data_IF_962440326168
#
_entry.id   IF_962440326168
#
_cell.length_a   1.000
_cell.length_b   1.000
_cell.length_c   1.000
_cell.angle_alpha   90.00
_cell.angle_beta   90.00
_cell.angle_gamma   90.00
#
_symmetry.space_group_name_H-M   'P 1'
#
loop_
_entity.id
_entity.type
_entity.pdbx_description
1 polymer ?
#
# COMPACT_ATOMS: atom_id res chain seq x y z
N UNK A 1 3.77 4.77 9.11
CA UNK A 1 2.24 4.21 8.51
C UNK A 1 0.81 4.53 8.43
N UNK A 2 1.08 5.31 9.53
CA UNK A 2 -0.39 6.14 9.72
C UNK A 2 -0.22 7.67 9.16
N UNK A 3 0.72 7.95 9.13
CA UNK A 3 1.26 8.85 8.15
C UNK A 3 0.93 9.40 6.79
N UNK A 4 1.10 7.67 6.31
CA UNK A 4 0.37 7.91 4.42
C UNK A 4 -1.01 7.14 4.78
N UNK A 5 -1.67 6.86 5.78
CA UNK A 5 -2.65 6.55 5.68
C UNK A 5 -3.33 8.29 6.06
N UNK A 6 -2.60 9.32 7.22
CA UNK A 6 -3.68 10.22 7.37
C UNK A 6 -3.27 11.10 6.00
N UNK A 7 -2.14 11.34 5.08
CA UNK A 7 -1.87 11.95 4.42
C UNK A 7 -3.14 11.81 3.04
N UNK A 8 -3.30 10.71 2.70
CA UNK A 8 -3.80 9.97 1.73
C UNK A 8 -5.24 10.27 2.01
N UNK A 9 -6.28 10.31 3.04
CA UNK A 9 -7.21 10.71 3.26
C UNK A 9 -7.51 11.98 3.06
N UNK A 10 -6.22 13.07 3.19
CA UNK A 10 -6.20 15.01 3.79
C UNK A 10 -5.77 14.97 2.35
N UNK A 11 -5.62 14.16 1.38
CA UNK A 11 -5.52 14.42 -0.32
C UNK A 11 -6.76 14.41 -0.90
N UNK A 12 -7.99 13.53 -0.23
CA UNK A 12 -9.08 13.59 -0.60
C UNK A 12 -10.32 14.94 -0.08
N UNK A 13 -9.67 15.15 1.03
CA UNK A 13 -10.68 16.79 1.58
C UNK A 13 -10.23 16.77 2.68
N UNK A 14 -10.05 18.06 3.10
CA UNK A 14 -9.70 18.53 4.00
C UNK A 14 -10.69 17.84 5.39
N UNK A 15 -10.28 17.14 6.45
CA UNK A 15 -11.19 16.38 7.81
C UNK A 15 -10.61 16.97 8.85
N UNK A 16 -11.99 16.95 9.95
CA UNK A 16 -11.61 17.22 11.66
C UNK A 16 -10.97 15.31 12.00
N UNK A 17 -10.28 15.74 13.20
CA UNK A 17 -9.09 14.74 13.42
C UNK A 17 -10.41 13.04 14.36
N UNK A 18 -11.59 13.28 14.30
CA UNK A 18 -12.42 12.70 14.59
C UNK A 18 -13.16 11.85 13.46
N UNK A 19 -13.46 12.56 12.06
CA UNK A 19 -13.78 12.15 11.05
C UNK A 19 -12.39 11.44 10.39
N UNK A 20 -11.20 11.83 10.27
CA UNK A 20 -10.01 10.94 10.13
C UNK A 20 -9.96 9.98 10.73
N UNK A 21 -10.08 9.48 12.23
CA UNK A 21 -10.25 8.40 12.81
C UNK A 21 -11.55 7.45 12.30
N UNK A 22 -12.43 7.74 12.27
CA UNK A 22 -13.36 6.84 11.64
C UNK A 22 -13.50 6.65 10.17
N UNK A 23 -12.72 7.50 8.93
CA UNK A 23 -12.42 6.87 7.79
C UNK A 23 -11.26 6.29 7.68
N UNK A 24 -10.35 6.24 8.38
CA UNK A 24 -9.37 5.06 8.57
C UNK A 24 -9.54 4.04 9.08
N UNK A 25 -10.96 3.88 10.04
CA UNK A 25 -11.62 2.41 10.36
C UNK A 25 -12.19 1.71 9.39
N UNK A 26 -13.25 2.96 8.75
CA UNK A 26 -13.99 2.48 7.62
C UNK A 26 -13.13 2.04 6.42
N UNK A 27 -12.39 3.43 5.60
CA UNK A 27 -11.88 2.96 4.41
C UNK A 27 -10.90 1.49 4.35
N UNK A 28 -10.36 1.39 5.30
CA UNK A 28 -9.23 0.17 5.71
C UNK A 28 -10.13 -0.99 6.16
N UNK A 29 -11.20 -1.25 6.11
CA UNK A 29 -12.06 -2.40 6.12
C UNK A 29 -11.28 -3.07 7.62
N UNK A 30 -11.30 -2.89 8.47
CA UNK A 30 -10.54 -3.81 9.92
C UNK A 30 -9.70 -4.73 9.41
N UNK A 31 -8.97 -3.85 8.31
CA UNK A 31 -7.53 -4.40 8.22
C UNK A 31 -6.01 -3.62 8.73
N UNK A 32 -6.83 -2.15 9.76
CA UNK A 32 -5.87 -1.53 10.22
C UNK A 32 -6.84 -1.06 10.90
N UNK A 33 -6.39 -1.02 12.66
CA UNK A 33 -7.21 -0.23 13.46
C UNK A 33 -6.29 0.87 14.30
N UNK A 34 -6.52 2.04 14.31
CA UNK A 34 -5.95 3.17 14.45
C UNK A 34 -6.35 3.61 15.58
N UNK A 35 -5.89 3.56 16.89
CA UNK A 35 -6.08 4.23 18.00
C UNK A 35 -5.59 5.83 17.78
N UNK A 36 -6.95 6.08 18.92
CA UNK A 36 -6.73 7.90 19.00
C UNK A 36 -5.69 7.78 19.57
N UNK A 37 -4.87 7.03 20.67
CA UNK A 37 -3.29 7.22 21.21
C UNK A 37 -2.56 7.43 19.85
N UNK A 38 -2.58 6.56 18.84
CA UNK A 38 -1.37 7.00 17.65
C UNK A 38 -1.97 7.44 16.65
N UNK A 39 -3.06 8.27 16.71
CA UNK A 39 -3.55 9.45 15.48
C UNK A 39 -3.44 10.71 16.08
N UNK A 40 -3.14 11.19 17.25
CA UNK A 40 -3.30 12.37 17.39
C UNK A 40 -1.61 12.83 17.72
N UNK A 41 -0.95 11.84 18.18
CA UNK A 41 0.77 12.09 18.26
C UNK A 41 1.31 12.49 16.57
N UNK A 42 0.56 12.04 15.42
CA UNK A 42 0.73 11.56 14.59
C UNK A 42 0.10 12.76 13.75
N UNK A 43 -0.52 13.41 13.72
CA UNK A 43 -1.01 14.52 13.71
C UNK A 43 -0.12 15.71 13.77
N UNK A 44 0.05 16.00 15.26
CA UNK A 44 0.91 16.68 15.98
C UNK A 44 2.55 17.04 14.85
N UNK A 45 3.11 15.68 14.24
CA UNK A 45 4.21 15.50 14.70
C UNK A 45 4.42 16.13 12.50
N UNK A 46 3.05 15.51 11.94
CA UNK A 46 2.65 15.98 10.41
C UNK A 46 2.82 17.46 10.63
N UNK A 47 1.87 18.00 11.26
CA UNK A 47 1.46 19.92 11.49
C UNK A 47 2.92 20.23 11.82
N UNK A 48 3.94 19.73 12.69
CA UNK A 48 5.17 20.38 12.97
C UNK A 48 6.06 20.04 11.75
N UNK A 49 6.19 19.12 11.27
CA UNK A 49 6.95 18.84 9.56
C UNK A 49 6.47 19.89 8.37
N UNK A 50 5.24 20.47 8.55
CA UNK A 50 4.88 21.46 7.81
C UNK A 50 4.02 20.49 6.56
N UNK A 51 3.84 18.83 7.04
CA UNK A 51 3.05 18.24 5.89
C UNK A 51 1.52 18.01 5.86
N UNK A 52 0.99 19.29 6.86
CA UNK A 52 -0.30 19.37 7.39
C UNK A 52 -0.25 21.00 7.84
N UNK A 53 -1.80 21.04 7.68
CA UNK A 53 -2.09 22.24 8.24
C UNK A 53 -3.36 22.46 9.08
N UNK A 54 -3.01 23.03 10.40
CA UNK A 54 -4.62 22.98 10.98
C UNK A 54 -5.71 24.31 10.83
N UNK A 55 -6.52 24.15 10.91
CA UNK A 55 -7.45 25.29 10.62
C UNK A 55 -8.46 25.28 11.58
N UNK A 56 -9.24 26.88 12.42
CA UNK A 56 -10.25 26.32 13.44
C UNK A 56 -11.40 26.18 12.39
N UNK A 57 -11.83 25.20 12.77
CA UNK A 57 -13.95 25.29 12.25
C UNK A 57 -14.19 25.80 12.68
N UNK A 58 -15.50 26.69 11.64
CA UNK A 58 -16.27 27.42 11.86
C UNK A 58 -17.55 26.50 12.50
N UNK A 59 -17.32 26.64 14.00
CA UNK A 59 -18.70 26.22 14.55
C UNK A 59 -19.21 26.97 15.60
N UNK A 60 -19.87 27.85 15.72
CA UNK A 60 -20.58 28.57 16.82
C UNK A 60 -21.25 27.65 18.32
N UNK A 61 -20.46 26.70 18.46
CA UNK A 61 -20.46 26.26 19.50
C UNK A 61 -18.98 25.09 21.05
N UNK A 62 -19.31 25.28 21.68
CA UNK A 62 -18.12 25.62 22.96
C UNK A 62 -17.12 24.52 22.88
N UNK A 63 -16.73 23.62 21.56
CA UNK A 63 -15.25 22.80 21.25
C UNK A 63 -15.26 23.52 20.04
N UNK A 64 -14.28 24.27 19.80
CA UNK A 64 -13.42 24.50 18.51
C UNK A 64 -12.94 23.43 17.80
N UNK A 65 -13.74 23.06 16.79
CA UNK A 65 -13.03 21.94 15.88
C UNK A 65 -11.89 21.96 15.35
N UNK A 66 -10.99 21.83 15.40
CA UNK A 66 -9.79 21.79 14.18
C UNK A 66 -9.89 20.99 13.06
N UNK A 67 -9.98 21.30 12.04
CA UNK A 67 -9.73 20.96 10.58
C UNK A 67 -8.59 20.36 9.75
N UNK A 68 -8.25 19.41 9.43
CA UNK A 68 -6.71 19.30 8.92
C UNK A 68 -6.68 19.20 7.52
N UNK A 69 -5.76 19.88 7.17
CA UNK A 69 -5.80 19.94 5.43
C UNK A 69 -4.45 19.95 4.86
N UNK A 70 -3.92 19.04 3.85
CA UNK A 70 -2.68 18.42 3.23
C UNK A 70 -2.12 20.21 2.83
N UNK A 71 -0.65 19.74 3.10
CA UNK A 71 0.29 21.20 2.09
C UNK A 71 0.43 20.13 0.80
N UNK A 72 1.85 21.51 -0.22
CA UNK A 72 1.96 20.83 -0.60
C UNK A 72 3.12 19.93 -0.36
N UNK A 73 3.89 19.87 0.76
CA UNK A 73 4.83 19.25 1.37
C UNK A 73 4.39 18.03 1.82
N UNK A 74 3.13 18.00 2.38
CA UNK A 74 2.22 16.41 2.41
C UNK A 74 2.18 16.12 1.55
N UNK A 75 1.78 16.83 0.31
CA UNK A 75 1.46 15.92 -1.06
C UNK A 75 3.00 15.22 -1.54
N UNK A 76 3.95 15.90 -1.28
CA UNK A 76 5.34 15.34 -2.03
C UNK A 76 5.46 14.22 -0.52
N UNK A 77 5.58 14.45 0.52
CA UNK A 77 5.54 12.63 1.72
C UNK A 77 4.66 12.35 1.52
N UNK A 78 3.55 12.12 0.90
CA UNK A 78 2.39 11.36 0.36
C UNK A 78 3.47 10.53 -0.11
N UNK A 79 3.59 11.04 -1.69
CA UNK A 79 4.07 9.89 -3.04
C UNK A 79 5.46 9.59 -2.44
N UNK A 80 6.37 9.78 -1.84
CA UNK A 80 7.62 9.83 -1.01
C UNK A 80 7.19 8.27 -0.47
N UNK A 81 6.35 8.11 0.49
CA UNK A 81 5.42 6.91 1.41
C UNK A 81 5.51 5.92 0.31
N UNK A 82 4.45 5.87 -0.74
CA UNK A 82 3.13 5.79 -1.71
C UNK A 82 4.72 4.89 -2.22
N UNK A 83 5.67 5.56 -2.59
CA UNK A 83 7.12 4.52 -3.40
C UNK A 83 7.99 4.18 -2.67
N UNK A 84 8.00 4.26 -0.89
CA UNK A 84 9.13 3.61 -0.37
C UNK A 84 9.25 2.03 -0.40
N UNK A 85 10.36 1.93 -1.05
CA UNK A 85 10.96 0.25 -1.10
C UNK A 85 10.23 -0.89 0.25
N UNK A 86 10.38 -2.09 -0.56
CA UNK A 86 9.83 -2.84 0.38
C UNK A 86 11.20 -2.81 1.85
N UNK A 87 11.02 -3.22 3.01
CA UNK A 87 11.50 -3.69 4.15
C UNK A 87 11.57 -4.84 4.73
N UNK A 88 12.47 -5.51 4.89
CA UNK A 88 12.37 -7.04 5.22
C UNK A 88 12.10 -6.99 6.52
N UNK A 89 10.71 -7.44 6.77
CA UNK A 89 10.02 -7.23 8.34
C UNK A 89 8.43 -7.40 8.03
N UNK A 90 8.06 -8.78 8.99
CA UNK A 90 6.85 -8.75 9.00
C UNK A 90 5.53 -7.78 8.95
N UNK A 91 6.03 -6.83 9.28
CA UNK A 91 5.14 -5.37 8.69
C UNK A 91 5.17 -5.14 7.59
N UNK A 92 5.74 -5.80 6.47
CA UNK A 92 5.91 -5.60 5.40
C UNK A 92 4.36 -5.70 4.17
N UNK A 93 3.48 -7.04 4.85
CA UNK A 93 2.28 -6.94 4.22
C UNK A 93 1.34 -6.05 4.68
N UNK A 94 1.60 -5.62 5.97
CA UNK A 94 0.22 -4.43 6.33
C UNK A 94 0.59 -3.38 5.52
N UNK A 95 2.17 -2.56 5.46
CA UNK A 95 2.75 -1.65 4.56
C UNK A 95 2.22 -1.34 3.18
N UNK A 96 2.44 -3.32 2.59
CA UNK A 96 1.74 -2.88 1.66
C UNK A 96 0.52 -3.04 1.15
N UNK A 97 -0.77 -3.45 1.82
CA UNK A 97 -2.41 -3.59 1.99
C UNK A 97 -2.35 -1.92 1.96
N UNK A 98 -1.82 -1.29 2.99
CA UNK A 98 -2.19 0.68 3.04
C UNK A 98 -1.14 1.46 1.41
N UNK A 99 -0.21 1.20 1.51
CA UNK A 99 0.14 1.51 -0.07
C UNK A 99 -1.06 1.06 -1.20
N UNK A 100 -1.41 -0.30 -0.89
CA UNK A 100 -2.15 -0.49 -1.93
C UNK A 100 -3.63 0.42 -2.16
N UNK A 101 -4.34 0.61 -1.09
CA UNK A 101 -5.38 1.65 -0.99
C UNK A 101 -5.62 2.50 -1.86
N UNK A 102 -3.76 3.37 -1.64
CA UNK A 102 -4.02 4.79 -2.47
C UNK A 102 -2.80 4.62 -3.65
N UNK A 103 -3.11 3.59 -4.15
CA UNK A 103 -2.30 3.21 -5.52
C UNK A 103 -2.95 4.07 -6.84
N UNK A 104 -4.15 4.29 -6.42
CA UNK A 104 -4.74 5.24 -7.41
C UNK A 104 -4.01 6.52 -8.10
N UNK A 105 -3.21 7.15 -7.05
CA UNK A 105 -2.64 8.12 -7.21
C UNK A 105 -1.03 8.14 -7.57
N UNK A 106 -0.82 7.26 -8.35
CA UNK A 106 0.45 6.98 -8.86
C UNK A 106 0.38 6.22 -10.12
N UNK A 107 1.17 7.01 -10.89
CA UNK A 107 1.24 6.63 -12.55
C UNK A 107 0.74 4.84 -12.47
N UNK A 108 0.22 4.84 -13.74
CA UNK A 108 0.36 3.05 -13.50
C UNK A 108 1.65 2.40 -14.40
N UNK A 109 2.74 2.77 -14.36
CA UNK A 109 3.71 2.17 -14.59
C UNK A 109 4.19 1.47 -13.31
N UNK A 110 3.94 2.82 -12.79
CA UNK A 110 4.70 2.72 -11.24
C UNK A 110 3.99 2.00 -10.27
N UNK A 111 2.61 1.74 -10.22
CA UNK A 111 1.77 0.47 -9.66
C UNK A 111 2.28 -0.67 -10.06
N UNK A 112 2.30 -1.40 -11.52
CA UNK A 112 2.92 -2.36 -12.46
C UNK A 112 3.98 -2.46 -11.70
N UNK A 113 4.95 -1.78 -11.70
CA UNK A 113 6.27 -1.97 -11.42
C UNK A 113 6.45 -2.51 -9.66
N UNK A 114 5.58 -1.68 -8.67
CA UNK A 114 5.14 -2.05 -7.40
C UNK A 114 4.56 -3.68 -7.26
N UNK A 115 3.73 -3.69 -7.45
CA UNK A 115 2.98 -5.07 -7.50
C UNK A 115 4.14 -6.20 -8.28
N UNK A 116 4.68 -5.81 -9.23
CA UNK A 116 5.86 -7.16 -9.70
C UNK A 116 7.08 -6.80 -8.73
N UNK A 117 7.26 -6.28 -8.01
CA UNK A 117 8.33 -6.27 -6.70
C UNK A 117 8.11 -6.77 -5.65
N UNK A 118 6.28 -6.56 -5.11
CA UNK A 118 5.84 -6.90 -4.21
C UNK A 118 6.10 -8.96 -4.71
N UNK A 119 5.25 -9.47 -6.01
CA UNK A 119 5.04 -10.42 -6.29
C UNK A 119 6.25 -11.49 -6.22
N UNK A 120 7.23 -10.38 -6.47
CA UNK A 120 9.10 -10.87 -6.60
C UNK A 120 9.40 -11.87 -5.11
N UNK A 121 9.11 -10.70 -4.05
CA UNK A 121 9.48 -10.64 -2.80
C UNK A 121 8.82 -12.00 -2.24
N UNK A 122 7.52 -12.03 -2.94
CA UNK A 122 6.68 -13.55 -2.08
C UNK A 122 7.25 -14.68 -2.99
N UNK A 123 7.33 -14.52 -3.79
CA UNK A 123 8.28 -15.95 -4.73
C UNK A 123 9.54 -16.41 -3.99
N UNK A 124 10.34 -15.60 -3.58
CA UNK A 124 11.69 -15.40 -2.93
C UNK A 124 11.35 -16.49 -1.98
N UNK A 125 10.26 -15.56 -0.81
CA UNK A 125 10.01 -16.48 0.42
C UNK A 125 9.37 -17.75 0.30
N UNK A 126 8.43 -17.97 -0.89
CA UNK A 126 7.68 -19.72 -0.80
C UNK A 126 9.12 -20.24 -1.92
N UNK A 127 9.82 -20.07 -2.23
CA UNK A 127 10.82 -20.58 -2.45
C UNK A 127 12.07 -20.85 -1.37
N UNK A 128 12.54 -20.70 0.18
CA UNK A 128 12.62 -20.50 1.26
C UNK A 128 11.44 -21.67 2.33
N UNK A 129 10.38 -21.18 2.07
CA UNK A 129 9.44 -22.20 2.94
C UNK A 129 9.74 -23.49 2.19
N UNK A 130 9.73 -23.93 0.92
CA UNK A 130 9.69 -24.92 0.17
C UNK A 130 10.89 -25.83 0.34
N UNK A 131 12.01 -25.38 0.76
CA UNK A 131 12.78 -25.25 0.69
C UNK A 131 13.25 -26.22 2.30
N UNK A 132 12.61 -25.57 3.35
CA UNK A 132 12.35 -25.90 5.03
C UNK A 132 11.42 -27.10 5.20
N UNK A 133 10.12 -27.63 4.02
CA UNK A 133 9.31 -28.40 4.15
C UNK A 133 10.06 -29.29 3.47
N UNK A 134 10.79 -29.77 2.74
CA UNK A 134 11.78 -31.02 2.31
C UNK A 134 12.49 -31.11 2.68
N UNK A 135 13.15 -30.64 4.45
CA UNK A 135 14.35 -31.27 4.98
C UNK A 135 12.68 -32.19 5.87
N UNK A 136 13.03 -33.51 5.94
CA UNK A 136 12.53 -34.57 6.76
C UNK A 136 12.95 -34.22 8.36
N UNK A 137 13.49 -33.65 8.79
CA UNK A 137 14.61 -34.42 10.04
C UNK A 137 14.00 -33.49 11.63
N UNK A 138 13.59 -32.75 11.60
CA UNK A 138 13.55 -30.91 12.51
C UNK A 138 12.11 -30.67 12.80
N UNK A 139 11.03 -30.97 12.08
CA UNK A 139 9.81 -30.33 12.73
C UNK A 139 8.36 -31.12 13.16
N UNK A 140 8.08 -30.98 14.18
CA UNK A 140 6.78 -31.14 15.09
C UNK A 140 5.81 -31.09 13.89
N UNK A 141 4.53 -31.82 13.94
CA UNK A 141 3.47 -31.74 13.20
C UNK A 141 2.51 -30.67 13.43
N UNK A 142 3.02 -29.73 14.05
CA UNK A 142 2.54 -28.34 14.65
C UNK A 142 2.99 -27.07 13.45
N UNK A 143 4.73 -27.39 13.44
CA UNK A 143 5.42 -26.45 12.76
C UNK A 143 5.46 -27.06 11.19
N UNK A 144 5.10 -27.84 11.00
CA UNK A 144 5.20 -28.66 9.84
C UNK A 144 3.55 -27.91 9.09
N UNK A 145 2.30 -27.96 9.98
CA UNK A 145 1.29 -27.57 9.48
C UNK A 145 0.99 -25.87 9.39
N UNK A 146 1.90 -25.30 10.16
CA UNK A 146 2.15 -23.70 10.27
C UNK A 146 2.76 -23.16 8.97
N UNK A 147 3.87 -24.26 8.34
CA UNK A 147 4.95 -24.09 7.07
C UNK A 147 3.70 -24.59 5.70
N UNK A 148 2.94 -25.21 5.73
CA UNK A 148 2.29 -26.01 5.14
C UNK A 148 1.55 -24.36 4.60
N UNK A 149 0.78 -23.84 5.78
CA UNK A 149 -0.25 -22.82 6.13
C UNK A 149 0.39 -21.73 5.29
N UNK A 150 1.41 -21.48 5.86
CA UNK A 150 2.50 -20.48 5.56
C UNK A 150 2.44 -20.33 3.83
N UNK A 151 2.88 -21.41 3.07
CA UNK A 151 3.12 -21.57 1.56
C UNK A 151 1.80 -21.80 0.46
N UNK A 152 0.86 -22.46 1.78
CA UNK A 152 -0.70 -22.11 0.85
C UNK A 152 -1.20 -20.59 1.01
N UNK A 153 -0.97 -20.01 1.82
CA UNK A 153 -1.11 -18.27 2.03
C UNK A 153 -0.53 -17.79 1.00
N UNK A 154 0.91 -17.84 0.91
CA UNK A 154 1.68 -17.34 -0.20
C UNK A 154 1.19 -17.35 -1.40
N UNK A 155 0.99 -18.66 -1.98
CA UNK A 155 0.68 -18.78 -3.16
C UNK A 155 -0.52 -18.20 -3.64
N UNK A 156 -1.55 -18.17 -3.06
CA UNK A 156 -2.84 -17.18 -2.64
C UNK A 156 -2.93 -15.71 -3.18
N UNK A 157 -1.34 -15.34 -2.04
CA UNK A 157 -0.94 -13.83 -2.61
C UNK A 157 -0.62 -13.82 -3.68
N UNK A 158 0.28 -14.74 -4.27
CA UNK A 158 1.27 -14.78 -5.86
C UNK A 158 0.13 -14.42 -6.52
N UNK A 159 -0.68 -15.73 -7.11
CA UNK A 159 -2.19 -15.90 -7.58
C UNK A 159 -3.23 -13.94 -7.55
N UNK A 160 -3.11 -13.67 -6.67
CA UNK A 160 -4.00 -12.40 -6.78
C UNK A 160 -3.04 -11.16 -7.12
N UNK A 161 -1.95 -11.18 -6.80
CA UNK A 161 -0.91 -10.44 -7.65
C UNK A 161 -1.10 -10.29 -9.00
N UNK A 162 -0.71 -11.64 -9.84
CA UNK A 162 -0.77 -11.66 -11.17
C UNK A 162 -2.15 -11.20 -11.80
N UNK A 163 -3.03 -11.18 -11.15
CA UNK A 163 -4.63 -10.92 -11.31
C UNK A 163 -4.22 -9.49 -11.79
N UNK A 164 -4.22 -8.79 -10.26
CA UNK A 164 -4.13 -7.33 -10.32
C UNK A 164 -3.11 -7.16 -11.22
N UNK A 165 -1.76 -7.46 -11.37
CA UNK A 165 -0.89 -7.00 -12.32
C UNK A 165 -1.47 -6.67 -13.79
N UNK A 166 -2.18 -7.89 -13.82
CA UNK A 166 -2.47 -8.21 -15.26
C UNK A 166 -3.80 -7.34 -15.80
N UNK A 167 -5.06 -6.79 -14.49
CA UNK A 167 -5.74 -5.59 -14.71
C UNK A 167 -5.17 -4.68 -14.92
N UNK A 168 -3.97 -4.01 -13.88
CA UNK A 168 -3.23 -2.72 -14.13
C UNK A 168 -3.15 -2.67 -15.41
N UNK A 169 -2.23 -3.72 -15.87
CA UNK A 169 -1.63 -3.66 -17.90
C UNK A 169 -2.43 -3.37 -18.73
N UNK A 170 -3.72 -3.95 -18.70
CA UNK A 170 -4.72 -3.88 -19.38
C UNK A 170 -5.89 -2.45 -19.34
N UNK A 171 -5.82 -2.03 -18.12
CA UNK A 171 -6.07 -0.87 -18.53
C UNK A 171 -5.18 0.42 -18.50
N UNK A 172 -3.96 0.26 -18.87
CA UNK A 172 -2.66 0.85 -19.64
C UNK A 172 -3.36 1.48 -20.58
N UNK A 173 -3.28 0.05 -21.37
CA UNK A 173 -3.28 -0.03 -22.53
C UNK A 173 -4.27 0.66 -22.88
N UNK A 174 -5.66 0.27 -22.45
CA UNK A 174 -6.96 1.14 -22.80
C UNK A 174 -6.44 2.76 -22.82
N UNK A 175 -5.94 3.07 -21.88
CA UNK A 175 -5.81 4.92 -21.89
C UNK A 175 -4.83 5.49 -22.55
N UNK A 176 -3.45 4.53 -22.99
CA UNK A 176 -2.59 4.84 -23.35
C UNK A 176 -2.57 5.00 -25.21
N UNK A 177 -2.25 6.91 -24.96
CA UNK A 177 -2.50 7.16 -26.99
C UNK A 177 -1.95 6.41 -27.71
N UNK A 178 -2.99 5.92 -28.91
CA UNK A 178 -2.72 5.00 -30.11
C UNK A 178 -1.14 4.75 -30.49
N UNK A 179 -0.26 6.24 -30.32
CA UNK A 179 1.49 6.06 -30.91
C UNK A 179 1.61 5.10 -29.56
N UNK A 180 1.54 5.38 -28.47
CA UNK A 180 2.30 4.76 -26.75
C UNK A 180 1.89 3.63 -27.58
N UNK A 181 0.39 2.90 -27.35
CA UNK A 181 0.11 1.83 -27.21
C UNK A 181 0.74 0.57 -28.10
N UNK A 182 1.39 1.33 -29.54
CA UNK A 182 2.93 0.92 -30.49
C UNK A 182 3.91 0.75 -29.95
N UNK A 183 4.08 1.12 -29.19
CA UNK A 183 5.72 0.81 -28.38
C UNK A 183 5.41 -0.13 -27.17
N UNK A 184 4.46 0.16 -26.48
CA UNK A 184 4.52 -0.89 -25.13
C UNK A 184 4.16 -2.33 -25.60
N UNK A 185 3.49 -2.66 -26.50
CA UNK A 185 3.14 -3.32 -27.60
C UNK A 185 4.56 -4.21 -28.26
N UNK A 186 5.58 -3.45 -28.82
CA UNK A 186 6.18 -4.16 -29.11
C UNK A 186 7.33 -4.27 -27.95
N UNK A 187 7.63 -3.60 -27.27
CA UNK A 187 8.49 -3.71 -25.84
C UNK A 187 8.02 -5.35 -25.20
N UNK A 188 6.96 -5.78 -24.73
CA UNK A 188 6.48 -6.56 -24.48
C UNK A 188 6.45 -7.99 -25.38
N UNK A 189 6.55 -7.67 -26.71
CA UNK A 189 7.18 -9.08 -27.51
C UNK A 189 8.70 -8.81 -27.87
N UNK A 190 9.33 -8.51 -26.88
CA UNK A 190 10.72 -8.17 -27.37
C UNK A 190 10.80 -9.23 -25.86
N UNK A 191 10.43 -8.87 -25.10
CA UNK A 191 10.64 -9.62 -23.61
C UNK A 191 10.29 -10.93 -23.73
N UNK A 192 9.32 -11.44 -24.48
CA UNK A 192 8.66 -12.49 -24.78
C UNK A 192 9.58 -13.61 -25.65
N UNK A 193 10.49 -12.81 -26.47
CA UNK A 193 11.08 -13.60 -27.45
C UNK A 193 12.43 -13.75 -26.81
N UNK A 194 13.13 -13.37 -25.46
CA UNK A 194 14.17 -13.21 -24.78
C UNK A 194 14.27 -14.74 -23.82
N UNK A 195 13.20 -15.22 -23.49
CA UNK A 195 13.14 -16.44 -22.84
C UNK A 195 13.46 -17.36 -23.24
#
# INVERSE_FOLDING_TARGET
MIELAILGLLKERPMHGYQLNRELSEQLGGLWRVSYGSLYPSLRRLERDGAIRSEPGGSTGARRKTVYAITPEGERLFLELLQEPPQENQTEDARFRMRLAFFRYLPPETRVRLLERRRQGLQERLAEVKTHLRDPGTTDSYQRALMEHARAATEADIAWLNELIHTERQRFEITAPVGEQRRASATLRRKERTV
#
